data_IF_120542441942
#
_entry.id   IF_120542441942
#
_cell.length_a   1.000
_cell.length_b   1.000
_cell.length_c   1.000
_cell.angle_alpha   90.00
_cell.angle_beta   90.00
_cell.angle_gamma   90.00
#
_symmetry.space_group_name_H-M   'P 1'
#
loop_
_entity.id
_entity.type
_entity.pdbx_description
1 polymer ?
#
# COMPACT_ATOMS: atom_id res chain seq x y z
N UNK A 1 10.68 -30.67 -17.53
CA UNK A 1 9.69 -29.43 -17.04
C UNK A 1 10.35 -28.43 -16.05
N UNK A 2 10.13 -26.91 -16.50
CA UNK A 2 10.80 -26.05 -16.25
C UNK A 2 9.12 -25.58 -14.99
N UNK A 3 9.62 -25.69 -13.65
CA UNK A 3 8.96 -24.75 -12.97
C UNK A 3 8.42 -23.85 -13.40
N UNK A 4 7.15 -23.14 -13.50
CA UNK A 4 6.96 -22.26 -14.48
C UNK A 4 6.70 -20.98 -12.87
N UNK A 5 7.43 -20.05 -13.31
CA UNK A 5 7.63 -19.24 -12.28
C UNK A 5 6.04 -18.62 -11.97
N UNK A 6 5.61 -18.27 -10.44
CA UNK A 6 4.40 -18.63 -10.40
C UNK A 6 4.82 -17.24 -9.77
N UNK A 7 3.64 -16.13 -10.39
CA UNK A 7 3.77 -15.36 -9.88
C UNK A 7 3.39 -15.01 -8.07
N UNK A 8 4.84 -14.46 -7.61
CA UNK A 8 4.80 -14.56 -6.04
C UNK A 8 3.67 -14.01 -5.53
N UNK A 9 2.49 -14.59 -4.89
CA UNK A 9 1.44 -14.40 -4.18
C UNK A 9 1.41 -13.58 -3.05
N UNK A 10 2.01 -11.91 -3.41
CA UNK A 10 2.58 -11.26 -2.22
C UNK A 10 1.37 -10.80 -1.48
N UNK A 11 0.57 -11.87 -1.08
CA UNK A 11 0.13 -11.64 0.94
C UNK A 11 -0.14 -10.07 1.09
N UNK A 12 -1.57 -9.03 0.98
CA UNK A 12 -1.78 -8.27 1.12
C UNK A 12 -1.55 -7.54 2.48
N UNK A 13 -0.24 -6.38 1.39
CA UNK A 13 -0.63 -5.63 2.44
C UNK A 13 -1.42 -4.52 2.67
N UNK A 14 -1.15 -3.59 4.11
CA UNK A 14 -2.20 -2.48 4.53
C UNK A 14 -1.55 -1.47 3.27
N UNK A 15 -1.13 -1.76 1.98
CA UNK A 15 -1.66 -0.82 0.92
C UNK A 15 -2.93 0.08 0.53
N UNK A 16 -3.25 1.36 0.44
CA UNK A 16 -4.47 1.39 0.35
C UNK A 16 -4.59 1.21 -1.53
N UNK A 17 -3.50 1.12 -2.49
CA UNK A 17 -3.26 0.71 -3.81
C UNK A 17 -2.92 -0.52 -4.03
N UNK A 18 -3.04 -1.51 -3.08
CA UNK A 18 -2.36 -2.81 -3.78
C UNK A 18 -3.86 -3.55 -4.09
N UNK A 19 -4.12 -4.22 -5.33
CA UNK A 19 -5.19 -4.62 -5.99
C UNK A 19 -5.82 -5.94 -5.00
N UNK A 20 -6.09 -6.15 -3.49
CA UNK A 20 -6.69 -7.12 -3.28
C UNK A 20 -8.23 -7.27 -3.66
N UNK A 21 -7.85 -8.85 -3.86
CA UNK A 21 -8.92 -8.86 -4.60
C UNK A 21 -10.27 -9.05 -3.66
N UNK A 22 -11.69 -8.59 -4.12
CA UNK A 22 -12.74 -8.11 -3.47
C UNK A 22 -13.56 -10.20 -3.09
N UNK A 23 -13.84 -10.98 -1.69
CA UNK A 23 -14.61 -11.31 -1.93
C UNK A 23 -15.54 -10.95 -0.52
N UNK A 24 -16.48 -12.13 -1.13
CA UNK A 24 -18.33 -11.75 0.09
C UNK A 24 -18.32 -12.35 0.79
N UNK A 25 -18.70 -11.79 1.87
CA UNK A 25 -18.51 -11.85 3.35
C UNK A 25 -18.44 -13.43 3.63
N UNK A 26 -18.74 -14.57 3.31
CA UNK A 26 -19.14 -15.60 3.37
C UNK A 26 -17.57 -16.44 2.79
N UNK A 27 -17.39 -15.95 1.53
CA UNK A 27 -15.88 -16.33 0.78
C UNK A 27 -14.94 -16.05 1.41
N UNK A 28 -15.04 -14.96 2.12
CA UNK A 28 -13.96 -14.08 2.97
C UNK A 28 -13.89 -14.96 4.11
N UNK A 29 -14.36 -14.97 4.90
CA UNK A 29 -14.50 -15.74 6.34
C UNK A 29 -14.34 -17.18 5.59
N UNK A 30 -14.37 -18.05 4.89
CA UNK A 30 -14.29 -19.51 4.77
C UNK A 30 -12.36 -20.04 4.34
N UNK A 31 -12.27 -18.43 3.57
CA UNK A 31 -11.05 -18.41 2.89
C UNK A 31 -9.84 -18.31 3.87
N UNK A 32 -10.42 -17.12 4.69
CA UNK A 32 -9.82 -16.87 6.46
C UNK A 32 -9.51 -18.06 7.55
N UNK A 33 -10.26 -18.65 7.16
CA UNK A 33 -11.07 -19.88 8.19
C UNK A 33 -9.82 -20.60 7.90
N UNK A 34 -9.85 -21.14 6.48
CA UNK A 34 -9.04 -22.09 5.61
C UNK A 34 -7.62 -21.83 5.92
N UNK A 35 -7.47 -20.36 5.80
CA UNK A 35 -6.05 -20.26 5.67
C UNK A 35 -5.18 -19.91 7.42
N UNK A 36 -6.05 -19.28 8.02
CA UNK A 36 -5.85 -19.75 9.95
C UNK A 36 -5.68 -21.16 10.49
N UNK A 37 -6.42 -22.44 9.74
CA UNK A 37 -6.19 -22.93 9.96
C UNK A 37 -5.34 -24.16 8.99
N UNK A 38 -4.35 -23.55 8.39
CA UNK A 38 -3.33 -24.38 7.88
C UNK A 38 -2.06 -24.70 8.60
N UNK A 39 -1.48 -25.70 8.88
CA UNK A 39 -0.53 -25.74 9.00
C UNK A 39 0.98 -25.25 8.23
N UNK A 40 0.83 -24.79 7.42
CA UNK A 40 1.80 -23.45 6.94
C UNK A 40 1.51 -22.29 6.93
N UNK A 41 3.00 -21.95 7.29
CA UNK A 41 3.02 -20.98 8.15
C UNK A 41 2.57 -19.70 7.31
N UNK A 42 3.12 -19.87 5.50
CA UNK A 42 3.03 -18.45 4.62
C UNK A 42 1.13 -18.30 4.61
N UNK A 43 0.51 -19.29 4.47
CA UNK A 43 -0.89 -19.46 4.54
C UNK A 43 -1.98 -18.84 5.59
N UNK A 44 -0.91 -18.98 6.49
CA UNK A 44 -1.18 -18.38 8.04
C UNK A 44 -1.20 -16.86 8.24
N UNK A 45 -0.01 -16.54 7.42
CA UNK A 45 0.31 -15.35 7.52
C UNK A 45 -0.57 -14.38 6.59
N UNK A 46 -1.21 -15.10 5.37
CA UNK A 46 -1.56 -14.61 4.62
C UNK A 46 -3.15 -13.80 5.06
N UNK A 47 -3.82 -15.10 5.80
CA UNK A 47 -4.80 -14.87 6.46
C UNK A 47 -4.82 -13.94 7.40
N UNK A 48 -3.73 -13.74 8.07
CA UNK A 48 -4.07 -12.78 9.50
C UNK A 48 -3.69 -11.47 9.36
N UNK A 49 -2.91 -11.53 7.33
CA UNK A 49 -2.77 -10.23 7.05
C UNK A 49 -3.91 -9.44 6.15
N UNK A 50 -4.96 -10.39 5.65
CA UNK A 50 -6.21 -10.51 5.20
C UNK A 50 -6.94 -9.53 6.41
N UNK A 51 -7.44 -10.59 7.17
CA UNK A 51 -7.94 -10.16 8.47
C UNK A 51 -7.71 -9.16 8.86
N UNK A 52 -6.77 -8.61 9.51
CA UNK A 52 -5.93 -6.81 9.80
C UNK A 52 -6.38 -5.93 8.99
N UNK A 53 -6.35 -6.26 7.87
CA UNK A 53 -6.53 -5.09 6.58
C UNK A 53 -8.33 -4.87 6.30
N UNK A 54 -9.14 -6.12 7.14
CA UNK A 54 -10.50 -6.04 7.36
C UNK A 54 -11.12 -5.66 8.52
N UNK A 55 -10.14 -5.79 9.27
CA UNK A 55 -10.47 -5.24 10.98
C UNK A 55 -10.18 -3.49 10.51
N UNK A 56 -9.16 -3.21 9.86
CA UNK A 56 -8.67 -1.97 9.65
C UNK A 56 -9.78 -0.97 8.92
N UNK A 57 -10.18 -1.52 7.40
CA UNK A 57 -11.36 -1.16 6.48
C UNK A 57 -12.55 -0.82 7.65
N UNK A 58 -12.82 -1.45 9.05
CA UNK A 58 -13.68 -1.97 9.41
C UNK A 58 -13.45 -0.47 10.47
N UNK A 59 -12.63 0.07 10.69
CA UNK A 59 -12.18 1.48 11.89
C UNK A 59 -11.45 0.74 13.04
N UNK A 60 -11.50 -0.51 13.20
CA UNK A 60 -11.15 -1.44 14.01
C UNK A 60 -9.24 -1.37 14.52
N UNK A 61 -9.10 0.03 15.04
CA UNK A 61 -7.48 -0.18 14.98
C UNK A 61 -6.52 -1.00 15.74
N UNK A 62 -7.13 -1.19 16.80
CA UNK A 62 -6.75 -1.73 18.24
C UNK A 62 -6.47 -3.23 17.65
N UNK A 63 -7.57 -4.47 16.86
CA UNK A 63 -7.69 -5.63 16.60
C UNK A 63 -6.91 -5.40 15.31
N UNK A 64 -6.44 -4.50 14.62
CA UNK A 64 -5.64 -4.70 13.60
C UNK A 64 -4.11 -4.60 14.16
N UNK A 65 -3.95 -3.59 15.11
CA UNK A 65 -2.64 -3.54 15.68
C UNK A 65 -2.66 -4.94 16.03
N UNK A 66 -3.07 -5.61 17.53
CA UNK A 66 -3.04 -7.08 17.67
C UNK A 66 -2.83 -8.05 17.30
N UNK A 67 -3.44 -8.12 15.74
CA UNK A 67 -3.17 -9.30 15.03
C UNK A 67 -1.58 -8.99 14.88
N UNK A 68 -1.54 -7.78 14.11
CA UNK A 68 -0.26 -7.50 13.51
C UNK A 68 0.87 -7.63 14.34
N UNK A 69 1.17 -7.44 15.92
CA UNK A 69 1.93 -7.90 16.77
C UNK A 69 1.78 -8.87 16.91
N UNK A 70 0.73 -10.22 16.94
CA UNK A 70 1.12 -11.68 17.22
C UNK A 70 1.74 -12.26 16.30
N UNK A 71 1.65 -11.72 14.84
CA UNK A 71 2.17 -12.08 13.82
C UNK A 71 3.90 -12.04 14.00
N UNK A 72 3.91 -10.63 14.83
CA UNK A 72 5.69 -10.14 14.96
C UNK A 72 5.85 -11.11 15.82
N UNK A 73 5.15 -11.60 17.17
CA UNK A 73 6.29 -12.55 17.89
C UNK A 73 5.68 -13.80 17.41
N UNK A 74 4.82 -14.29 17.57
CA UNK A 74 4.99 -15.93 16.27
C UNK A 74 6.23 -15.97 15.38
N UNK A 75 6.50 -14.72 14.53
CA UNK A 75 7.53 -14.79 13.83
C UNK A 75 9.18 -15.37 14.61
N UNK A 76 9.36 -14.08 15.88
CA UNK A 76 9.75 -13.96 16.73
C UNK A 76 10.33 -15.63 17.28
N UNK A 77 9.15 -16.11 17.88
CA UNK A 77 9.41 -17.32 18.49
C UNK A 77 10.00 -18.64 17.54
N UNK A 78 9.45 -18.68 16.43
CA UNK A 78 9.32 -19.58 15.56
C UNK A 78 11.22 -19.64 14.89
N UNK A 79 11.22 -18.42 14.55
CA UNK A 79 12.99 -17.97 14.03
C UNK A 79 13.65 -18.59 15.67
N UNK A 80 13.28 -18.26 16.90
CA UNK A 80 14.15 -18.24 18.00
C UNK A 80 14.69 -20.32 17.89
N UNK A 81 13.51 -20.92 17.96
CA UNK A 81 12.96 -21.87 17.99
C UNK A 81 13.93 -23.03 16.78
N UNK A 82 13.71 -22.56 15.26
CA UNK A 82 14.13 -23.21 14.71
C UNK A 82 15.22 -22.82 13.30
N UNK A 83 15.27 -21.68 13.49
CA UNK A 83 16.50 -20.38 12.85
C UNK A 83 15.77 -20.15 11.39
N UNK A 84 14.39 -20.48 11.02
CA UNK A 84 13.95 -19.99 9.74
C UNK A 84 13.68 -18.61 9.54
N UNK A 85 14.76 -18.43 8.37
CA UNK A 85 14.74 -17.17 8.03
C UNK A 85 13.70 -16.82 7.12
N UNK A 86 12.83 -17.20 6.52
CA UNK A 86 11.66 -17.22 5.93
C UNK A 86 10.52 -16.72 6.30
N UNK A 87 9.82 -17.05 7.99
CA UNK A 87 9.46 -16.60 9.23
C UNK A 87 9.80 -15.41 9.07
N UNK A 88 10.69 -14.72 9.05
CA UNK A 88 11.30 -13.60 9.60
C UNK A 88 11.22 -12.46 8.88
N UNK A 89 11.13 -13.04 7.30
CA UNK A 89 10.33 -12.24 5.86
C UNK A 89 8.40 -12.09 6.10
N UNK A 90 7.81 -13.27 6.49
CA UNK A 90 6.69 -12.64 6.54
C UNK A 90 6.18 -11.91 8.31
N UNK A 91 7.07 -12.01 8.91
CA UNK A 91 6.76 -10.83 10.08
C UNK A 91 7.55 -9.67 10.26
N UNK A 92 7.89 -9.39 9.18
CA UNK A 92 8.12 -7.87 8.31
C UNK A 92 7.08 -7.39 8.37
N UNK A 93 6.09 -7.62 7.38
CA UNK A 93 4.98 -7.67 6.33
C UNK A 93 4.02 -6.93 7.56
N UNK A 94 3.30 -7.45 8.72
CA UNK A 94 2.81 -6.84 10.33
C UNK A 94 3.54 -5.49 10.53
N UNK A 95 4.95 -5.65 10.90
CA UNK A 95 5.80 -4.29 11.09
C UNK A 95 5.40 -3.55 9.66
N UNK A 96 5.19 -3.71 8.79
CA UNK A 96 5.41 -2.46 7.59
C UNK A 96 3.63 -2.08 7.89
N UNK A 97 3.20 -2.77 8.19
CA UNK A 97 1.53 -2.36 8.01
C UNK A 97 1.50 -1.43 9.70
N UNK A 98 1.92 -1.41 10.68
CA UNK A 98 2.13 -0.80 11.75
C UNK A 98 2.83 0.37 11.23
N UNK A 99 4.15 0.42 10.64
CA UNK A 99 4.83 1.79 9.85
C UNK A 99 3.86 2.70 9.22
N UNK A 100 3.00 2.17 8.61
CA UNK A 100 2.48 2.53 7.94
C UNK A 100 0.93 3.38 8.66
N UNK A 101 0.12 2.52 9.19
CA UNK A 101 -0.92 3.13 10.67
C UNK A 101 -0.31 4.14 11.56
N UNK A 102 0.85 4.14 11.94
CA UNK A 102 1.77 5.14 12.50
C UNK A 102 2.06 6.74 11.60
N UNK A 103 2.69 6.12 10.52
CA UNK A 103 2.95 7.48 9.98
C UNK A 103 1.49 8.20 9.31
N UNK A 104 1.08 7.49 8.45
CA UNK A 104 -0.28 8.00 7.75
C UNK A 104 -1.29 8.98 8.82
N UNK A 105 -1.42 8.42 10.05
CA UNK A 105 -2.34 9.25 10.89
C UNK A 105 -2.13 8.98 12.46
N UNK A 106 -1.00 8.19 13.06
CA UNK A 106 -0.92 8.30 14.44
C UNK A 106 0.26 8.23 14.80
N UNK A 107 1.41 7.50 15.25
CA UNK A 107 2.38 8.50 16.33
C UNK A 107 3.13 8.59 15.06
N UNK A 108 3.72 9.97 14.20
CA UNK A 108 4.85 9.90 13.39
C UNK A 108 6.33 9.78 13.76
N UNK A 109 6.48 9.83 15.52
CA UNK A 109 8.03 9.27 15.66
C UNK A 109 8.35 7.87 15.65
N UNK A 110 7.25 7.22 16.14
CA UNK A 110 7.78 5.60 16.22
C UNK A 110 7.95 5.56 14.82
N UNK A 111 7.16 5.75 13.36
CA UNK A 111 7.05 5.58 12.13
C UNK A 111 8.40 5.77 11.83
N UNK A 112 8.90 7.07 12.15
CA UNK A 112 9.96 7.78 11.20
C UNK A 112 11.51 6.99 12.30
N UNK A 113 11.12 6.30 13.36
CA UNK A 113 12.14 5.50 14.29
C UNK A 113 12.18 3.73 13.03
N UNK A 114 10.95 3.70 12.71
CA UNK A 114 10.54 1.99 12.00
C UNK A 114 11.64 2.72 10.92
N UNK A 115 11.55 3.64 10.01
CA UNK A 115 11.57 3.59 8.31
C UNK A 115 13.46 3.89 8.81
N UNK A 116 13.83 4.33 10.11
CA UNK A 116 15.24 4.13 10.09
C UNK A 116 15.77 2.78 10.61
N UNK A 117 15.24 1.94 11.13
CA UNK A 117 15.05 0.63 11.29
C UNK A 117 15.26 -0.27 9.77
N UNK A 118 14.67 -0.05 9.22
CA UNK A 118 14.28 -1.02 8.07
C UNK A 118 15.63 -0.19 7.40
N UNK A 119 15.71 0.53 7.04
CA UNK A 119 16.70 1.65 6.41
C UNK A 119 18.37 0.54 6.43
N UNK A 120 18.80 0.22 8.03
CA UNK A 120 19.53 -0.29 8.52
C UNK A 120 19.40 -2.01 8.48
N UNK A 121 18.18 -2.52 8.49
CA UNK A 121 18.04 -3.44 7.61
C UNK A 121 18.66 -3.85 6.04
N UNK A 122 18.09 -3.03 5.47
CA UNK A 122 18.43 -2.78 4.15
C UNK A 122 19.71 -2.66 3.56
N UNK A 123 20.65 -2.18 4.36
CA UNK A 123 22.36 -1.98 4.43
C UNK A 123 22.80 -3.28 4.69
N UNK A 124 22.13 -4.25 5.88
CA UNK A 124 22.50 -5.82 5.79
C UNK A 124 22.67 -5.48 7.50
N UNK A 125 22.81 -4.16 8.16
CA UNK A 125 22.83 -4.44 9.63
C UNK A 125 21.53 -4.71 10.68
N UNK A 126 21.66 -5.33 11.64
CA UNK A 126 20.53 -5.63 13.13
C UNK A 126 19.82 -4.46 13.21
N UNK A 127 18.69 -4.86 13.27
CA UNK A 127 17.64 -3.94 13.94
C UNK A 127 16.27 -4.09 14.28
N UNK A 128 15.73 -3.46 14.80
CA UNK A 128 14.66 -3.64 16.03
C UNK A 128 13.30 -2.61 14.84
N UNK A 129 12.11 -3.39 13.99
CA UNK A 129 11.09 -2.77 13.88
C UNK A 129 9.86 -2.95 14.48
N UNK A 130 9.26 -2.25 15.15
CA UNK A 130 7.96 -2.54 16.19
C UNK A 130 7.92 -4.16 16.93
N UNK A 131 8.72 -4.40 16.99
CA UNK A 131 8.87 -5.59 18.22
C UNK A 131 9.63 -6.82 17.24
N UNK A 132 9.96 -6.59 15.77
CA UNK A 132 10.66 -7.42 14.87
C UNK A 132 12.18 -7.22 15.11
N UNK A 133 12.44 -8.33 15.78
CA UNK A 133 14.62 -7.49 15.93
C UNK A 133 15.07 -8.79 15.01
N UNK A 134 16.02 -8.30 14.05
CA UNK A 134 16.25 -9.04 12.86
C UNK A 134 17.62 -8.81 13.20
N UNK A 135 18.24 -10.22 13.46
CA UNK A 135 19.70 -10.70 14.60
C UNK A 135 20.75 -10.33 13.23
N UNK A 136 22.20 -10.61 14.02
CA UNK A 136 23.30 -9.59 13.04
C UNK A 136 23.52 -10.68 12.13
N UNK A 137 23.39 -12.38 12.27
CA UNK A 137 23.86 -13.36 11.43
C UNK A 137 22.63 -13.69 10.36
N UNK A 138 20.89 -13.22 10.17
CA UNK A 138 20.78 -12.84 9.50
C UNK A 138 20.50 -11.87 8.58
N UNK A 139 21.15 -10.75 8.86
CA UNK A 139 20.73 -9.20 8.18
C UNK A 139 22.04 -9.43 7.71
N UNK A 140 23.42 -9.57 7.89
CA UNK A 140 24.70 -9.93 7.16
C UNK A 140 24.27 -10.94 6.46
N UNK A 141 23.42 -12.39 6.50
CA UNK A 141 23.46 -13.33 5.36
C UNK A 141 23.01 -12.98 3.78
N UNK A 142 23.68 -13.99 3.58
CA UNK A 142 23.29 -14.25 1.87
C UNK A 142 22.59 -14.82 1.56
N UNK A 143 21.83 -15.46 2.10
CA UNK A 143 20.68 -16.60 1.69
C UNK A 143 19.54 -15.84 1.60
N UNK A 144 18.43 -16.49 0.36
CA UNK A 144 17.69 -15.58 -0.50
C UNK A 144 16.70 -15.23 0.53
N UNK A 145 16.43 -15.68 1.71
CA UNK A 145 15.27 -15.07 2.48
C UNK A 145 15.78 -13.47 3.31
N UNK A 146 16.87 -13.58 3.06
CA UNK A 146 17.60 -12.71 3.98
C UNK A 146 17.60 -11.74 2.71
N UNK A 147 17.97 -11.70 1.71
CA UNK A 147 18.35 -10.73 0.61
C UNK A 147 17.18 -10.39 0.04
N UNK A 148 15.89 -10.93 0.29
CA UNK A 148 14.30 -10.82 -0.08
C UNK A 148 13.71 -9.59 0.92
N UNK A 149 14.61 -10.08 2.43
CA UNK A 149 14.18 -9.48 3.07
C UNK A 149 14.74 -7.72 3.03
N UNK A 150 15.67 -7.80 2.72
CA UNK A 150 16.63 -6.69 2.37
C UNK A 150 15.96 -5.58 1.57
N UNK A 151 15.53 -6.46 0.20
CA UNK A 151 15.15 -5.88 -0.78
C UNK A 151 13.52 -5.30 -0.56
N UNK A 152 12.72 -5.78 0.53
CA UNK A 152 11.41 -5.30 0.88
C UNK A 152 11.75 -3.98 1.47
N UNK A 153 12.79 -3.97 2.88
CA UNK A 153 13.12 -2.97 3.55
C UNK A 153 13.52 -1.79 3.10
N UNK A 154 13.92 -1.60 2.04
CA UNK A 154 14.44 -0.92 0.95
C UNK A 154 13.28 0.00 -0.01
N UNK A 155 12.68 -1.48 -0.46
CA UNK A 155 11.95 -0.78 -0.86
C UNK A 155 10.82 0.36 -0.41
N UNK A 156 10.16 -0.55 0.99
CA UNK A 156 9.76 0.41 1.96
C UNK A 156 9.72 2.00 2.17
N UNK A 157 11.66 1.79 2.51
CA UNK A 157 11.57 2.89 2.63
C UNK A 157 11.48 3.84 1.43
N UNK A 158 12.05 3.78 0.71
CA UNK A 158 11.68 4.44 -1.11
C UNK A 158 10.24 4.97 -1.11
N UNK A 159 9.83 4.47 -0.72
CA UNK A 159 8.05 4.43 -0.90
C UNK A 159 7.43 5.48 0.13
N UNK A 160 7.56 5.04 1.58
CA UNK A 160 6.36 4.99 2.57
C UNK A 160 7.39 6.04 3.29
N UNK A 161 8.75 6.46 3.38
CA UNK A 161 9.82 8.00 3.60
C UNK A 161 8.92 8.65 2.64
N UNK A 162 8.45 9.04 1.52
CA UNK A 162 8.08 9.81 0.33
C UNK A 162 6.66 9.99 1.19
N UNK A 163 5.67 8.93 0.80
CA UNK A 163 4.24 8.75 0.98
C UNK A 163 3.86 9.71 2.55
N UNK A 164 4.40 8.89 3.89
CA UNK A 164 4.24 9.73 5.26
C UNK A 164 4.74 11.15 4.94
N UNK A 165 5.75 11.62 4.76
CA UNK A 165 5.67 12.90 4.75
C UNK A 165 5.03 14.20 3.98
N UNK A 166 4.54 13.72 2.82
CA UNK A 166 3.40 13.81 1.83
C UNK A 166 2.08 13.79 2.54
N UNK A 167 1.77 12.84 3.15
CA UNK A 167 0.45 12.80 3.69
C UNK A 167 0.74 13.68 5.20
N UNK A 168 1.62 13.83 5.70
CA UNK A 168 1.88 14.84 6.80
C UNK A 168 2.17 16.40 6.60
N UNK A 169 1.87 16.83 5.28
CA UNK A 169 2.17 18.20 4.90
C UNK A 169 3.75 18.39 4.90
N UNK A 170 5.10 17.42 5.26
CA UNK A 170 5.53 18.14 5.43
C UNK A 170 6.73 17.72 3.93
N UNK A 171 6.65 18.51 2.88
CA UNK A 171 6.88 18.71 1.88
C UNK A 171 8.37 18.45 1.45
N UNK A 172 8.83 20.04 1.92
CA UNK A 172 10.37 19.99 2.32
C UNK A 172 11.25 18.82 2.68
N UNK A 173 10.66 18.25 3.61
CA UNK A 173 11.89 16.60 4.23
C UNK A 173 11.26 15.86 3.17
N UNK A 174 10.07 15.76 2.74
CA UNK A 174 9.92 14.76 1.84
C UNK A 174 10.78 14.68 0.88
N UNK A 175 11.20 15.72 -0.15
CA UNK A 175 11.99 16.38 -0.99
C UNK A 175 13.82 15.53 -0.45
N UNK A 176 13.90 16.20 0.54
CA UNK A 176 15.38 16.05 0.73
C UNK A 176 15.87 14.94 1.20
N UNK A 177 14.65 13.89 2.35
CA UNK A 177 14.74 12.74 2.23
C UNK A 177 15.07 11.60 0.96
N UNK A 178 14.00 12.20 0.18
CA UNK A 178 14.42 11.48 -1.73
C UNK A 178 15.15 11.79 -1.91
N UNK A 179 16.00 13.09 -2.23
CA UNK A 179 17.15 13.01 -2.75
C UNK A 179 18.23 12.65 -1.51
N UNK A 180 18.42 12.05 -0.66
CA UNK A 180 19.08 11.43 0.10
C UNK A 180 19.26 9.73 0.14
N UNK A 181 17.67 9.29 -0.10
CA UNK A 181 17.47 7.80 -0.51
C UNK A 181 18.02 7.46 -2.04
N UNK A 182 17.74 8.35 -2.52
CA UNK A 182 18.16 7.83 -4.30
C UNK A 182 19.28 8.10 -4.79
N UNK A 183 20.36 8.70 -3.78
CA UNK A 183 22.19 9.25 -3.55
C UNK A 183 22.44 7.69 -3.17
N UNK A 184 21.93 7.49 -2.22
CA UNK A 184 22.19 5.71 -1.02
C UNK A 184 22.11 4.25 -2.16
N UNK A 185 20.93 4.80 -2.96
CA UNK A 185 20.35 3.80 -3.70
C UNK A 185 20.21 4.08 -5.41
N UNK A 186 20.87 4.28 -5.91
CA UNK A 186 20.74 5.04 -7.26
C UNK A 186 20.32 4.28 -8.49
N UNK A 187 20.43 3.21 -7.98
CA UNK A 187 19.71 1.60 -9.16
C UNK A 187 18.16 1.36 -9.18
N UNK A 188 17.89 2.05 -7.94
CA UNK A 188 15.93 1.55 -7.60
C UNK A 188 15.48 2.44 -8.11
N UNK A 189 14.87 2.26 -9.60
CA UNK A 189 14.34 3.22 -10.32
C UNK A 189 12.90 3.21 -10.29
N UNK A 190 12.19 2.18 -9.77
CA UNK A 190 10.90 1.54 -9.47
C UNK A 190 10.24 0.21 -8.72
N UNK A 191 9.37 0.89 -8.44
CA UNK A 191 9.12 -0.40 -6.98
C UNK A 191 7.56 0.30 -6.73
N UNK A 192 7.08 0.55 -7.77
CA UNK A 192 5.20 0.97 -6.76
C UNK A 192 5.11 2.66 -7.62
N UNK A 193 3.70 3.16 -6.85
CA UNK A 193 3.40 4.44 -7.35
C UNK A 193 3.81 5.22 -6.09
N UNK A 194 4.17 6.54 -6.04
CA UNK A 194 5.11 8.00 -5.30
C UNK A 194 6.80 7.09 -5.02
N UNK A 195 7.38 6.81 -5.79
CA UNK A 195 9.05 6.90 -5.08
C UNK A 195 9.53 7.99 -4.41
N UNK A 196 10.65 7.93 -4.03
CA UNK A 196 11.66 8.99 -3.44
C UNK A 196 12.10 9.95 -4.74
N UNK A 197 12.18 8.74 -5.89
CA UNK A 197 12.36 9.41 -7.37
C UNK A 197 11.18 10.62 -7.78
N UNK A 198 10.35 10.42 -7.31
CA UNK A 198 9.35 11.65 -7.41
C UNK A 198 9.14 12.92 -6.57
N UNK A 199 9.48 12.49 -5.72
CA UNK A 199 9.25 13.63 -4.43
C UNK A 199 9.39 15.22 -4.89
N UNK A 200 10.58 15.30 -6.05
CA UNK A 200 10.44 16.87 -6.82
C UNK A 200 9.34 17.34 -7.51
N UNK A 201 8.96 16.55 -8.12
CA UNK A 201 8.04 16.45 -9.27
C UNK A 201 6.85 16.95 -8.58
N UNK A 202 6.52 15.65 -7.79
CA UNK A 202 5.21 15.82 -6.67
C UNK A 202 5.32 17.45 -5.82
N UNK A 203 6.60 18.12 -5.52
CA UNK A 203 6.10 19.35 -4.58
C UNK A 203 6.31 20.55 -5.74
N UNK A 204 6.47 19.91 -7.17
CA UNK A 204 6.47 21.29 -8.21
C UNK A 204 7.91 22.33 -8.21
N UNK A 205 8.68 21.75 -7.26
CA UNK A 205 10.22 21.79 -7.79
C UNK A 205 10.73 21.61 -9.17
N UNK A 206 10.99 22.92 -10.26
CA UNK A 206 11.81 22.74 -11.05
C UNK A 206 13.24 22.16 -11.39
N UNK A 207 13.49 21.19 -10.54
CA UNK A 207 14.41 20.77 -10.47
C UNK A 207 14.35 18.95 -11.29
N UNK A 208 14.42 19.36 -12.87
CA UNK A 208 14.02 18.29 -14.02
C UNK A 208 15.60 17.13 -13.83
N UNK A 209 16.45 17.37 -12.89
CA UNK A 209 17.02 16.28 -12.87
C UNK A 209 17.82 15.35 -13.74
N UNK A 210 18.30 15.09 -14.89
CA UNK A 210 18.48 13.91 -15.47
C UNK A 210 18.48 12.82 -14.63
N UNK A 211 17.75 12.20 -14.32
CA UNK A 211 17.75 10.98 -13.46
C UNK A 211 16.70 9.57 -13.74
N UNK A 212 16.41 10.26 -15.55
CA UNK A 212 14.80 9.08 -16.05
C UNK A 212 15.74 8.56 -17.08
N UNK A 213 16.41 7.78 -16.98
CA UNK A 213 17.28 6.74 -18.01
C UNK A 213 16.79 5.60 -18.47
N UNK A 214 15.27 5.46 -17.91
CA UNK A 214 14.97 4.30 -18.73
C UNK A 214 13.57 4.41 -19.16
N UNK A 215 13.74 4.05 -20.86
CA UNK A 215 12.33 3.47 -21.27
C UNK A 215 11.25 3.15 -20.89
N UNK A 216 9.93 4.15 -20.60
CA UNK A 216 8.99 3.97 -20.12
C UNK A 216 8.63 3.65 -18.94
N UNK A 217 9.28 4.39 -17.73
CA UNK A 217 9.64 4.79 -16.59
C UNK A 217 8.45 6.25 -16.68
N UNK A 218 9.78 6.93 -17.32
CA UNK A 218 9.56 8.35 -17.24
C UNK A 218 8.40 8.91 -17.95
N UNK A 219 7.01 8.39 -18.78
CA UNK A 219 5.60 8.93 -18.82
C UNK A 219 4.92 8.54 -17.47
N UNK A 220 4.93 7.41 -16.92
CA UNK A 220 3.95 7.12 -15.73
C UNK A 220 4.51 7.84 -14.79
N UNK A 221 5.90 8.04 -14.55
CA UNK A 221 6.25 9.04 -13.19
C UNK A 221 6.16 10.32 -13.68
N UNK A 222 5.76 10.77 -15.12
CA UNK A 222 5.30 11.93 -15.71
C UNK A 222 3.72 12.45 -15.14
N UNK A 223 3.30 11.36 -15.40
CA UNK A 223 1.89 11.08 -15.19
C UNK A 223 1.01 11.41 -13.94
N UNK A 224 2.35 10.58 -12.93
CA UNK A 224 1.57 10.93 -11.18
C UNK A 224 1.91 12.25 -10.88
N UNK A 225 2.95 12.64 -11.06
CA UNK A 225 3.45 14.38 -10.81
C UNK A 225 2.66 14.84 -11.59
N UNK A 226 1.80 14.73 -12.59
CA UNK A 226 1.08 15.99 -13.69
C UNK A 226 -0.73 15.45 -12.85
N UNK A 227 -1.05 14.51 -12.54
CA UNK A 227 -2.29 14.07 -11.64
C UNK A 227 -1.70 14.44 -10.39
N UNK A 228 -0.50 14.72 -9.65
CA UNK A 228 -0.39 15.53 -8.02
C UNK A 228 -0.47 16.98 -8.47
N UNK A 229 0.49 17.74 -9.38
CA UNK A 229 -0.09 19.16 -9.92
C UNK A 229 -1.37 19.13 -10.03
N UNK A 230 -2.15 18.86 -10.90
CA UNK A 230 -3.38 18.86 -11.00
C UNK A 230 -4.50 18.94 -8.90
N UNK A 231 -3.68 18.09 -8.73
CA UNK A 231 -4.66 17.78 -6.92
C UNK A 231 -4.41 18.72 -6.21
N UNK A 232 -3.54 19.47 -6.62
CA UNK A 232 -2.86 20.78 -5.52
C UNK A 232 -2.70 22.20 -6.13
N UNK A 233 -3.47 22.29 -7.50
CA UNK A 233 -3.35 23.73 -8.25
C UNK A 233 -4.65 23.98 -7.54
N UNK A 234 -4.30 25.43 -6.73
CA UNK A 234 -5.34 26.30 -5.54
C UNK A 234 -5.87 27.13 -6.74
N UNK A 235 -7.50 26.46 -6.71
CA UNK A 235 -8.54 27.49 -6.78
C UNK A 235 -8.44 28.30 -7.99
N UNK A 236 -7.69 28.85 -8.97
CA UNK A 236 -7.56 30.06 -10.03
C UNK A 236 -7.82 28.61 -10.92
N UNK A 237 -8.74 29.25 -12.03
CA UNK A 237 -9.11 28.40 -13.20
C UNK A 237 -7.97 28.97 -14.06
N UNK A 238 -6.87 28.08 -14.21
CA UNK A 238 -6.01 28.03 -14.54
C UNK A 238 -6.13 27.53 -15.71
N UNK A 239 -5.65 27.73 -17.14
CA UNK A 239 -6.01 27.30 -18.14
C UNK A 239 -5.21 26.36 -18.81
N UNK A 240 -3.57 26.42 -17.99
CA UNK A 240 -3.09 25.52 -18.29
C UNK A 240 -3.45 24.17 -17.16
N UNK A 241 -3.81 24.44 -15.87
CA UNK A 241 -4.35 23.14 -15.42
C UNK A 241 -5.99 22.78 -15.84
N UNK A 242 -6.36 23.31 -16.60
CA UNK A 242 -7.38 23.15 -17.33
C UNK A 242 -7.21 22.18 -18.34
N UNK A 243 -6.35 22.30 -19.53
CA UNK A 243 -5.94 21.78 -20.27
C UNK A 243 -4.88 20.19 -20.16
N UNK A 244 -4.07 20.60 -18.82
CA UNK A 244 -3.53 19.38 -18.20
C UNK A 244 -5.00 18.32 -17.91
N UNK A 245 -5.55 18.46 -17.10
CA UNK A 245 -6.58 18.21 -16.70
C UNK A 245 -7.19 17.02 -18.14
N UNK A 246 -7.58 17.54 -19.18
CA UNK A 246 -8.00 17.40 -20.74
C UNK A 246 -7.03 16.45 -21.28
N UNK A 247 -5.86 16.33 -21.28
CA UNK A 247 -4.70 15.89 -21.45
C UNK A 247 -4.73 14.36 -21.03
N UNK A 248 -4.64 14.90 -19.60
CA UNK A 248 -4.55 14.03 -18.52
C UNK A 248 -5.59 12.42 -18.94
N UNK A 249 -7.05 13.04 -19.14
CA UNK A 249 -8.06 12.40 -19.39
C UNK A 249 -8.03 11.45 -20.60
N UNK A 250 -7.27 12.24 -21.78
CA UNK A 250 -7.47 11.66 -23.17
C UNK A 250 -6.52 10.77 -23.32
N UNK A 251 -5.27 11.33 -22.89
CA UNK A 251 -4.39 10.06 -22.66
C UNK A 251 -4.46 8.86 -21.65
N UNK A 252 -5.62 8.66 -21.13
CA UNK A 252 -5.81 7.54 -19.67
C UNK A 252 -5.82 6.28 -20.69
N UNK A 253 -5.66 6.09 -22.19
CA UNK A 253 -5.79 4.82 -22.84
C UNK A 253 -4.05 4.38 -23.43
N UNK A 254 -3.15 5.62 -22.76
CA UNK A 254 -1.47 5.22 -23.70
C UNK A 254 -1.31 4.63 -22.36
N UNK A 255 -0.92 3.35 -22.86
CA UNK A 255 -0.34 2.30 -21.71
C UNK A 255 -0.84 1.45 -21.41
N UNK A 256 -2.28 0.72 -22.07
CA UNK A 256 -2.83 -0.54 -21.83
C UNK A 256 -2.71 -1.53 -21.18
N UNK A 257 -1.30 -1.79 -21.12
CA UNK A 257 -0.29 -2.98 -21.15
C UNK A 257 -0.33 -2.48 -19.80
N UNK A 258 -0.86 -3.70 -18.45
CA UNK A 258 0.03 -3.80 -17.21
C UNK A 258 -0.69 -3.09 -16.24
N UNK A 259 -1.57 -2.03 -16.15
CA UNK A 259 -1.72 -1.38 -15.49
C UNK A 259 -2.91 -1.98 -14.43
N UNK A 260 -3.18 -2.32 -13.42
CA UNK A 260 -4.10 -2.67 -12.46
C UNK A 260 -5.33 -1.73 -12.70
N UNK A 261 -6.75 -2.50 -12.84
CA UNK A 261 -8.17 -1.44 -13.17
C UNK A 261 -8.30 -0.50 -12.27
N UNK A 262 -7.98 -0.81 -10.74
CA UNK A 262 -7.69 0.09 -9.68
C UNK A 262 -7.25 1.22 -9.59
N UNK A 263 -6.18 1.05 -9.94
CA UNK A 263 -4.80 2.30 -10.34
C UNK A 263 -5.37 3.72 -10.73
N UNK A 264 -5.82 2.89 -12.48
CA UNK A 264 -6.59 3.59 -13.07
C UNK A 264 -7.85 4.12 -12.68
N UNK A 265 -8.77 3.79 -12.19
CA UNK A 265 -10.37 4.30 -11.34
C UNK A 265 -9.44 5.26 -10.06
N UNK A 266 -8.12 5.23 -9.94
CA UNK A 266 -8.09 6.31 -8.82
C UNK A 266 -7.34 7.55 -9.27
N UNK A 267 -6.99 7.27 -10.55
CA UNK A 267 -6.17 8.36 -11.30
C UNK A 267 -7.19 9.26 -11.56
N UNK A 268 -8.37 8.53 -12.55
CA UNK A 268 -9.62 9.04 -12.98
C UNK A 268 -10.19 10.22 -11.95
N UNK A 269 -10.76 9.60 -10.69
CA UNK A 269 -11.49 10.00 -9.41
C UNK A 269 -10.80 11.42 -9.23
N UNK A 270 -9.51 11.40 -9.55
CA UNK A 270 -8.53 12.38 -9.04
C UNK A 270 -8.32 13.69 -10.17
N UNK A 271 -8.44 13.29 -11.26
CA UNK A 271 -8.46 14.24 -12.62
C UNK A 271 -10.13 14.59 -12.38
N UNK A 272 -11.27 13.80 -12.12
CA UNK A 272 -12.69 14.28 -11.80
C UNK A 272 -12.64 15.25 -10.56
N UNK A 273 -12.30 15.35 -9.33
CA UNK A 273 -12.26 15.98 -8.36
C UNK A 273 -11.61 17.43 -8.92
N UNK A 274 -10.66 17.11 -10.09
CA UNK A 274 -9.66 18.65 -10.21
C UNK A 274 -10.44 19.45 -11.21
N UNK A 275 -11.30 18.39 -12.28
CA UNK A 275 -12.28 19.28 -13.11
C UNK A 275 -13.34 19.92 -12.49
N UNK A 276 -13.89 19.54 -11.35
CA UNK A 276 -14.93 20.24 -10.41
C UNK A 276 -14.37 21.40 -9.68
N UNK A 277 -13.37 21.48 -9.30
CA UNK A 277 -12.38 22.04 -8.52
C UNK A 277 -11.90 23.72 -9.53
N UNK A 278 -11.75 23.31 -11.00
CA UNK A 278 -11.59 23.81 -12.31
C UNK A 278 -12.75 24.55 -12.96
N UNK A 279 -14.44 24.05 -12.13
CA UNK A 279 -15.84 24.77 -13.16
C UNK A 279 -16.14 23.78 -13.63
N UNK A 280 -15.31 22.59 -13.89
CA UNK A 280 -15.82 21.78 -15.00
C UNK A 280 -16.45 20.44 -14.83
N UNK A 281 -18.27 20.83 -14.39
CA UNK A 281 -18.74 19.86 -13.76
C UNK A 281 -19.23 18.88 -14.77
N UNK A 282 -19.56 18.73 -16.11
CA UNK A 282 -19.73 17.73 -16.94
C UNK A 282 -18.47 16.67 -17.29
N UNK A 283 -17.03 17.44 -17.22
CA UNK A 283 -15.60 16.81 -17.40
C UNK A 283 -15.90 15.80 -16.07
N UNK A 284 -15.72 16.37 -15.17
CA UNK A 284 -15.73 16.16 -13.39
C UNK A 284 -16.74 14.52 -13.34
N UNK A 285 -17.57 14.53 -14.15
CA UNK A 285 -18.84 13.75 -13.93
C UNK A 285 -18.54 12.75 -14.62
N UNK A 286 -17.95 12.66 -15.77
CA UNK A 286 -17.41 11.42 -16.76
C UNK A 286 -16.52 10.61 -16.29
N UNK A 287 -15.62 11.61 -15.78
CA UNK A 287 -14.23 11.08 -15.22
C UNK A 287 -14.47 10.50 -13.94
N UNK A 288 -15.68 10.60 -12.74
CA UNK A 288 -15.95 10.29 -11.92
C UNK A 288 -17.15 8.77 -12.22
N UNK A 289 -17.61 8.70 -13.33
CA UNK A 289 -18.56 7.81 -14.00
C UNK A 289 -17.88 6.76 -14.14
N UNK A 290 -16.60 7.13 -15.07
CA UNK A 290 -15.89 6.24 -15.72
C UNK A 290 -15.04 5.43 -14.24
N UNK A 291 -14.87 5.98 -13.46
CA UNK A 291 -13.75 5.80 -12.55
C UNK A 291 -14.39 4.83 -11.66
N UNK A 292 -15.95 4.46 -11.30
CA UNK A 292 -16.64 4.49 -10.87
C UNK A 292 -17.30 3.29 -11.34
N UNK A 293 -17.22 3.03 -12.87
CA UNK A 293 -17.68 1.92 -13.35
C UNK A 293 -16.26 0.38 -13.91
N UNK A 294 -15.23 1.48 -13.89
CA UNK A 294 -13.92 0.42 -14.13
C UNK A 294 -13.69 0.29 -12.13
N UNK A 295 -13.97 0.42 -11.35
CA UNK A 295 -13.94 0.39 -9.69
C UNK A 295 -14.96 -0.54 -9.38
N UNK A 296 -15.99 -1.04 -10.12
CA UNK A 296 -17.47 -2.14 -9.52
C UNK A 296 -16.93 -3.12 -9.77
N UNK A 297 -16.68 -3.31 -10.86
CA UNK A 297 -15.95 -5.10 -11.52
C UNK A 297 -14.85 -5.14 -10.74
N UNK A 298 -14.01 -4.42 -10.09
CA UNK A 298 -12.42 -5.15 -9.08
C UNK A 298 -12.54 -5.12 -7.99
N UNK A 299 -13.04 -3.69 -7.33
CA UNK A 299 -12.86 -3.33 -6.17
C UNK A 299 -14.51 -2.32 -5.73
N UNK A 300 -15.34 -3.20 -5.17
CA UNK A 300 -16.66 -2.46 -4.83
C UNK A 300 -16.55 -1.60 -4.05
N UNK A 301 -15.51 -1.59 -2.86
CA UNK A 301 -14.89 -0.63 -1.78
C UNK A 301 -14.36 0.74 -2.46
N UNK A 302 -13.45 0.55 -3.29
CA UNK A 302 -12.63 1.57 -3.98
C UNK A 302 -14.07 2.25 -4.60
N UNK A 303 -15.32 2.11 -5.35
CA UNK A 303 -16.19 2.29 -6.31
C UNK A 303 -17.12 3.08 -5.12
N UNK A 304 -17.39 2.62 -4.25
CA UNK A 304 -18.13 3.40 -2.91
C UNK A 304 -17.04 4.56 -2.21
N UNK A 305 -15.99 4.64 -2.54
CA UNK A 305 -15.02 5.76 -1.86
C UNK A 305 -15.28 6.75 -3.31
N UNK A 306 -15.15 6.42 -4.32
CA UNK A 306 -14.96 7.32 -5.55
C UNK A 306 -16.46 7.68 -5.78
N UNK A 307 -18.06 7.03 -5.23
CA UNK A 307 -18.77 7.90 -5.11
C UNK A 307 -19.20 8.67 -4.09
N UNK A 308 -18.69 8.34 -3.16
CA UNK A 308 -18.61 9.34 -1.66
C UNK A 308 -17.86 10.56 -2.29
N UNK A 309 -16.61 10.86 -2.84
CA UNK A 309 -15.82 11.85 -3.41
C UNK A 309 -16.86 12.56 -4.65
N UNK A 310 -17.00 11.69 -5.41
CA UNK A 310 -18.34 12.62 -6.18
C UNK A 310 -19.59 12.91 -6.09
N UNK A 311 -20.39 12.48 -4.65
CA UNK A 311 -21.48 13.05 -4.05
C UNK A 311 -20.74 14.67 -3.36
N UNK A 312 -19.57 14.13 -2.99
CA UNK A 312 -19.23 16.08 -2.10
C UNK A 312 -19.22 16.96 -3.22
N UNK A 313 -19.32 16.86 -4.40
CA UNK A 313 -18.84 16.98 -5.26
C UNK A 313 -20.61 17.60 -6.39
N UNK A 314 -21.23 16.68 -6.43
CA UNK A 314 -22.25 17.02 -7.39
C UNK A 314 -23.76 16.68 -6.56
N UNK A 315 -23.57 16.03 -5.26
CA UNK A 315 -24.56 15.86 -4.92
C UNK A 315 -24.85 14.39 -4.83
N UNK A 316 -26.34 14.18 -3.55
CA UNK A 316 -26.59 12.55 -4.17
C UNK A 316 -27.49 11.90 -5.15
N UNK A 317 -28.28 12.87 -5.36
CA UNK A 317 -28.99 13.02 -6.55
C UNK A 317 -28.77 12.51 -8.07
N UNK A 318 -27.60 13.34 -8.14
CA UNK A 318 -26.38 12.69 -9.24
C UNK A 318 -25.13 12.10 -9.38
N UNK A 319 -25.34 10.96 -8.33
CA UNK A 319 -24.19 9.74 -8.05
C UNK A 319 -25.10 8.81 -8.47
N UNK A 320 -24.42 7.37 -9.18
CA UNK A 320 -25.14 6.13 -8.42
C UNK A 320 -25.68 5.77 -6.93
N UNK A 321 -26.84 4.86 -7.11
CA UNK A 321 -26.93 4.30 -5.59
C UNK A 321 -25.15 3.52 -4.92
N UNK A 322 -25.12 3.67 -3.59
CA UNK A 322 -24.59 2.99 -2.91
C UNK A 322 -24.47 1.99 -3.01
N UNK A 323 -23.96 0.43 -3.74
CA UNK A 323 -24.11 -0.70 -3.57
C UNK A 323 -23.44 -0.96 -1.96
N UNK A 324 -24.25 -1.54 -1.50
CA UNK A 324 -23.66 -2.15 -0.30
C UNK A 324 -22.44 -3.17 -0.37
N UNK A 325 -21.71 -2.77 0.28
CA UNK A 325 -20.46 -4.05 0.11
C UNK A 325 -20.38 -4.72 1.36
N UNK A 326 -21.03 -6.10 1.02
CA UNK A 326 -21.21 -6.87 2.36
C UNK A 326 -19.28 -7.18 3.08
N UNK A 327 -19.53 -6.18 4.30
CA UNK A 327 -18.22 -6.93 5.39
C UNK A 327 -18.07 -7.38 6.25
N UNK A 328 -17.31 -8.05 6.82
CA UNK A 328 -17.61 -8.74 7.91
C UNK A 328 -18.11 -7.57 9.09
N UNK A 329 -19.08 -8.19 9.67
CA UNK A 329 -19.39 -7.12 10.83
C UNK A 329 -18.69 -7.56 12.00
N UNK A 330 -18.73 -6.71 13.15
CA UNK A 330 -17.97 -6.43 14.05
C UNK A 330 -17.65 -7.89 15.18
N UNK A 331 -18.86 -8.71 14.87
CA UNK A 331 -18.70 -10.14 15.64
C UNK A 331 -18.02 -11.02 14.87
N UNK A 332 -18.10 -11.17 13.66
CA UNK A 332 -17.07 -12.62 12.88
C UNK A 332 -15.77 -11.57 13.42
N UNK A 333 -15.35 -10.39 12.63
CA UNK A 333 -14.08 -9.96 13.06
C UNK A 333 -13.68 -10.12 14.59
N UNK A 334 -14.24 -9.88 15.35
CA UNK A 334 -13.81 -10.48 17.06
C UNK A 334 -13.67 -11.92 16.72
N UNK A 335 -14.49 -12.68 16.54
CA UNK A 335 -14.02 -14.28 16.29
C UNK A 335 -13.09 -15.03 15.52
N UNK A 336 -12.93 -14.26 14.14
CA UNK A 336 -12.04 -14.63 13.68
C UNK A 336 -10.44 -13.96 13.88
N UNK A 337 -10.62 -13.16 14.58
CA UNK A 337 -9.18 -12.15 15.61
C UNK A 337 -8.78 -13.24 16.48
N UNK A 338 -9.52 -13.79 17.20
CA UNK A 338 -9.29 -14.53 18.52
C UNK A 338 -8.74 -16.00 17.92
N UNK A 339 -9.19 -16.75 16.38
CA UNK A 339 -9.16 -18.11 15.86
C UNK A 339 -7.35 -17.58 15.43
N UNK A 340 -7.32 -16.44 14.98
CA UNK A 340 -6.20 -15.77 14.47
C UNK A 340 -4.78 -16.11 16.09
N UNK A 341 -5.66 -15.15 16.72
CA UNK A 341 -4.74 -15.65 18.22
C UNK A 341 -4.20 -16.38 18.78
N UNK A 342 -4.97 -17.69 18.23
CA UNK A 342 -4.72 -19.00 19.14
C UNK A 342 -3.94 -19.27 17.55
N UNK A 343 -3.97 -19.65 16.91
CA UNK A 343 -2.96 -20.11 15.73
C UNK A 343 -1.80 -19.24 15.64
N UNK A 344 -1.62 -17.94 16.19
CA UNK A 344 -0.29 -17.14 16.50
C UNK A 344 0.14 -17.16 17.70
N UNK A 345 0.06 -17.83 18.42
CA UNK A 345 0.68 -18.24 19.89
C UNK A 345 1.22 -18.87 19.87
N UNK A 346 2.97 -17.66 20.33
CA UNK A 346 4.31 -18.51 20.07
C UNK A 346 4.44 -20.00 21.05
N UNK A 347 3.16 -20.06 22.34
CA UNK A 347 3.52 -20.90 22.96
C UNK A 347 2.75 -22.16 22.34
N UNK A 348 2.06 -22.49 21.31
CA UNK A 348 1.20 -23.22 21.08
C UNK A 348 1.58 -24.23 20.00
N UNK A 349 1.28 -25.66 20.58
CA UNK A 349 1.52 -26.92 19.49
C UNK A 349 0.78 -26.44 18.02
N UNK A 350 2.04 -26.31 17.30
CA UNK A 350 1.30 -26.46 15.79
C UNK A 350 0.07 -27.59 15.81
N UNK A 351 -0.97 -27.39 15.05
CA UNK A 351 -2.45 -28.10 14.66
C UNK A 351 -1.27 -29.53 13.99
N UNK A 352 -1.31 -30.39 14.40
CA UNK A 352 -0.67 -31.50 14.12
C UNK A 352 -1.06 -31.86 12.63
N UNK A 353 -0.02 -32.04 11.64
CA UNK A 353 0.16 -32.51 10.02
C UNK A 353 -0.24 -33.78 10.08
#
# INVERSE_FOLDING_TARGET
>A
MTPANGPMSWLGFLSPEDPVRHLGPAELEAALLEGLGSADDEAAFAAANRLALEAFRAGSQATTTGICERQIAYAMAVFQRHGDARIMAFGLQPAINLLRMHGYAGDLAASMDALRALETIADGAPARVFGLDVPPELAASRGKWAVVMRKLARSTCLVESAKIRWRRGRIAEMIEESRRMLAKWPYVTSTGPFHASEAALLAGVGDHGDHVGKPGVAPMLRRIGDIHRLAHSVSAVSETAFDLAVRLHETRHIGRQATPSSATARQLASIGDSFFRLGNHPHGTTCFGEAHDLAVEFDPRLAGLIRDRWSAHAGLSAVPPRRETASLDAARLTRLAAIAAGRLDPGGSRPGG
#
